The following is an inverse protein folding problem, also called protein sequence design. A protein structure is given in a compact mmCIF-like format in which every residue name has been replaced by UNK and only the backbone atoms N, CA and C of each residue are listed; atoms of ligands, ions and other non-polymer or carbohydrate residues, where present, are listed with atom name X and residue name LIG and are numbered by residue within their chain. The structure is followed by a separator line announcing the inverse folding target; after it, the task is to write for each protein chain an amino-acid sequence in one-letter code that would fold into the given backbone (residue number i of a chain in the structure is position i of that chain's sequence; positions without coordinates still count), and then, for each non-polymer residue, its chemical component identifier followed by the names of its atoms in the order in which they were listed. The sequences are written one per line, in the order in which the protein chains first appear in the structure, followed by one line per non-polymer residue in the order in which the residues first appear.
data_IF_747253524470
#
_entry.id   IF_747253524470
#
_cell.length_a   1.000
_cell.length_b   1.000
_cell.length_c   1.000
_cell.angle_alpha   90.00
_cell.angle_beta   90.00
_cell.angle_gamma   90.00
#
_symmetry.space_group_name_H-M   'P 1'
#
loop_
_entity.id
_entity.type
_entity.pdbx_description
1 polymer ?
#
# COMPACT_ATOMS: atom_id res chain seq x y z
N UNK A 1 8.90 16.73 -4.46
CA UNK A 1 7.56 15.85 -4.49
C UNK A 1 7.71 14.18 -4.80
N UNK A 2 7.41 13.39 -3.53
CA UNK A 2 8.04 12.20 -3.90
C UNK A 2 6.65 11.05 -4.61
N UNK A 3 7.01 10.46 -5.46
CA UNK A 3 6.11 9.11 -5.69
C UNK A 3 5.30 8.29 -4.92
N UNK A 4 5.46 8.37 -4.00
CA UNK A 4 4.38 8.51 -2.80
C UNK A 4 3.36 9.35 -2.62
N UNK A 5 3.29 10.04 -3.10
CA UNK A 5 2.07 10.83 -2.96
C UNK A 5 1.19 10.85 -4.02
N UNK A 6 1.81 10.80 -5.33
CA UNK A 6 1.56 10.52 -6.75
C UNK A 6 1.84 9.43 -7.53
N UNK A 7 1.13 8.36 -7.01
CA UNK A 7 1.66 7.02 -7.57
C UNK A 7 0.89 6.58 -9.19
N UNK A 8 -0.01 6.81 -8.83
CA UNK A 8 -1.13 6.63 -10.28
C UNK A 8 -0.30 7.28 -11.61
N UNK A 9 0.20 8.64 -11.21
CA UNK A 9 0.42 9.85 -12.08
C UNK A 9 2.25 8.96 -12.59
N UNK A 10 2.88 8.65 -11.71
CA UNK A 10 4.58 7.81 -11.53
C UNK A 10 4.10 6.68 -12.20
N UNK A 11 3.21 5.68 -12.37
CA UNK A 11 2.71 4.50 -13.01
C UNK A 11 2.66 5.01 -14.32
N UNK A 12 2.61 6.05 -14.79
CA UNK A 12 2.52 6.24 -16.17
C UNK A 12 3.67 6.73 -17.18
N UNK A 13 4.70 6.89 -15.96
CA UNK A 13 6.28 7.45 -17.10
C UNK A 13 6.73 6.55 -17.60
N UNK A 14 6.02 5.00 -18.18
CA UNK A 14 6.84 4.12 -19.54
C UNK A 14 5.76 4.43 -20.54
N UNK A 15 4.97 5.53 -20.53
CA UNK A 15 3.76 5.39 -21.74
C UNK A 15 3.86 6.90 -22.26
N UNK A 16 3.87 8.09 -21.44
CA UNK A 16 3.60 8.99 -21.62
C UNK A 16 5.06 10.41 -20.78
N UNK A 17 5.23 11.22 -21.29
CA UNK A 17 7.11 11.96 -21.72
C UNK A 17 6.25 13.14 -20.38
N UNK A 18 7.05 13.10 -19.49
CA UNK A 18 7.43 14.09 -18.18
C UNK A 18 6.93 15.58 -18.45
N UNK A 19 7.01 15.79 -19.84
CA UNK A 19 6.77 16.95 -20.31
C UNK A 19 5.53 17.52 -20.60
N UNK A 20 4.58 15.93 -20.36
CA UNK A 20 3.01 15.92 -21.01
C UNK A 20 2.43 15.77 -19.45
N UNK A 21 3.06 15.72 -18.52
CA UNK A 21 2.19 15.60 -17.15
C UNK A 21 2.03 16.43 -16.86
N UNK A 22 0.58 16.35 -16.28
CA UNK A 22 0.34 18.05 -15.46
C UNK A 22 0.09 17.80 -14.35
N UNK A 23 -0.02 17.17 -12.82
CA UNK A 23 -0.72 16.69 -11.95
C UNK A 23 -1.64 17.78 -11.45
N UNK A 24 -1.12 19.13 -11.75
CA UNK A 24 -2.06 20.14 -10.69
C UNK A 24 -2.97 20.63 -11.88
N UNK A 25 -2.44 21.14 -12.90
CA UNK A 25 -3.57 21.56 -14.45
C UNK A 25 -4.51 19.95 -14.21
N UNK A 26 -4.22 19.28 -13.82
CA UNK A 26 -5.32 17.82 -14.16
C UNK A 26 -5.92 17.78 -12.81
N UNK A 27 -5.60 17.64 -11.55
CA UNK A 27 -6.49 18.43 -10.66
C UNK A 27 -7.80 19.28 -11.17
N UNK A 28 -7.65 20.56 -11.73
CA UNK A 28 -8.83 21.43 -12.03
C UNK A 28 -9.84 20.64 -12.96
N UNK A 29 -9.37 19.77 -13.59
CA UNK A 29 -10.39 18.90 -14.35
C UNK A 29 -10.78 17.69 -13.86
N UNK A 30 -10.89 16.93 -12.66
CA UNK A 30 -10.45 16.02 -11.55
C UNK A 30 -10.74 14.98 -12.58
N UNK A 31 -9.16 14.14 -13.09
CA UNK A 31 -9.24 12.85 -13.77
C UNK A 31 -10.35 11.97 -12.82
N UNK A 32 -10.74 11.14 -14.26
CA UNK A 32 -11.74 10.20 -13.90
C UNK A 32 -11.25 8.96 -12.70
N UNK A 33 -9.73 9.03 -12.58
CA UNK A 33 -9.77 8.14 -11.74
C UNK A 33 -9.61 8.37 -10.19
N UNK A 34 -9.78 10.15 -9.99
CA UNK A 34 -9.92 10.26 -8.86
C UNK A 34 -11.39 10.18 -8.23
N UNK A 35 -12.24 10.17 -9.14
CA UNK A 35 -13.50 9.89 -8.65
C UNK A 35 -14.56 7.86 -8.37
N UNK A 36 -14.91 7.95 -7.26
CA UNK A 36 -15.54 6.59 -7.52
C UNK A 36 -16.39 6.58 -8.36
N UNK A 37 -15.75 5.26 -8.90
CA UNK A 37 -16.79 4.90 -9.86
C UNK A 37 -18.84 4.47 -10.24
N UNK A 38 -19.26 4.62 -8.75
CA UNK A 38 -20.65 4.64 -8.66
C UNK A 38 -20.34 4.88 -7.21
N UNK A 39 -21.73 4.95 -7.32
CA UNK A 39 -22.78 5.40 -5.57
C UNK A 39 -22.23 4.36 -4.10
N UNK A 40 -21.85 3.38 -4.81
CA UNK A 40 -21.51 2.12 -4.01
C UNK A 40 -20.10 2.57 -3.56
N UNK A 41 -19.46 2.69 -4.56
CA UNK A 41 -17.90 2.85 -3.89
C UNK A 41 -17.90 4.35 -2.83
N UNK A 42 -18.53 5.13 -3.60
CA UNK A 42 -18.40 6.34 -3.05
C UNK A 42 -18.91 6.50 -1.19
N UNK A 43 -19.85 5.33 -1.03
CA UNK A 43 -20.21 5.03 0.46
C UNK A 43 -19.36 4.74 0.71
N UNK A 44 -18.57 3.64 0.28
CA UNK A 44 -17.18 3.22 1.04
C UNK A 44 -16.33 3.73 1.17
N UNK A 45 -16.03 4.76 0.43
CA UNK A 45 -14.79 6.08 0.70
C UNK A 45 -15.35 6.85 1.87
N UNK A 46 -16.75 7.27 1.80
CA UNK A 46 -17.18 8.01 2.76
C UNK A 46 -17.01 7.19 4.25
N UNK A 47 -17.16 5.94 3.98
CA UNK A 47 -17.00 5.57 5.54
C UNK A 47 -15.90 5.03 5.94
N UNK A 48 -14.79 4.83 5.14
CA UNK A 48 -13.45 5.01 5.30
C UNK A 48 -12.96 6.04 5.99
N UNK A 49 -13.40 7.65 5.57
CA UNK A 49 -12.69 8.67 6.12
C UNK A 49 -13.60 8.77 7.45
N UNK A 50 -14.88 8.76 7.47
CA UNK A 50 -15.52 8.28 8.93
C UNK A 50 -15.13 7.76 10.21
N UNK A 51 -14.30 6.85 9.52
CA UNK A 51 -13.54 5.61 10.87
C UNK A 51 -12.29 5.96 10.76
N UNK A 52 -11.49 6.89 10.02
CA UNK A 52 -10.03 7.74 10.16
C UNK A 52 -10.24 8.41 11.80
N UNK A 53 -9.20 7.48 12.57
CA UNK A 53 -8.84 8.16 13.84
C UNK A 53 -7.73 9.28 13.69
N UNK A 54 -8.28 10.43 14.86
CA UNK A 54 -6.88 11.44 14.92
C UNK A 54 -5.47 10.65 15.28
N UNK A 55 -4.43 10.89 14.47
CA UNK A 55 -2.99 10.20 14.61
C UNK A 55 -2.04 11.57 15.78
N UNK A 56 -1.13 11.63 15.80
CA UNK A 56 -0.48 12.54 16.49
C UNK A 56 0.70 13.21 15.56
N UNK A 57 0.21 13.49 14.43
CA UNK A 57 0.62 14.38 13.13
C UNK A 57 -0.26 15.08 12.59
N UNK A 58 -2.13 15.37 12.79
CA UNK A 58 -3.06 15.53 12.87
C UNK A 58 -3.37 16.92 13.21
N UNK A 59 -3.04 18.01 12.28
CA UNK A 59 -3.18 19.47 12.93
C UNK A 59 -4.29 19.94 12.55
N UNK A 60 -5.02 18.87 11.93
CA UNK A 60 -6.66 19.55 11.87
C UNK A 60 -7.69 18.78 12.33
N UNK A 61 -8.98 18.64 12.84
CA UNK A 61 -9.82 17.64 13.28
C UNK A 61 -10.29 16.77 11.94
N UNK A 62 -10.16 14.96 11.96
CA UNK A 62 -10.43 14.40 10.82
C UNK A 62 -11.61 14.42 10.84
N UNK A 63 -12.19 13.91 9.39
CA UNK A 63 -13.36 13.58 8.85
C UNK A 63 -14.39 13.45 9.81
N UNK A 64 -14.60 12.51 10.92
CA UNK A 64 -15.50 12.24 11.67
C UNK A 64 -15.96 13.37 12.62
N UNK A 65 -14.92 13.92 13.48
CA UNK A 65 -15.33 15.25 14.02
C UNK A 65 -15.49 16.86 13.30
N UNK A 66 -15.36 16.42 12.19
CA UNK A 66 -15.74 17.85 10.92
C UNK A 66 -17.54 17.60 10.87
N UNK A 67 -17.80 16.49 10.63
CA UNK A 67 -19.07 16.14 10.43
C UNK A 67 -20.22 16.19 11.84
N UNK A 68 -19.28 15.35 12.94
CA UNK A 68 -20.20 15.62 14.47
C UNK A 68 -20.03 17.78 14.65
N UNK A 69 -19.07 17.87 14.00
CA UNK A 69 -19.38 19.58 14.38
C UNK A 69 -20.60 20.10 13.95
N UNK A 70 -20.96 19.68 12.44
CA UNK A 70 -22.31 20.33 12.09
C UNK A 70 -23.94 19.83 12.66
N UNK A 71 -23.44 18.90 13.96
CA UNK A 71 -24.61 18.15 14.90
C UNK A 71 -25.34 17.28 14.03
N UNK A 72 -24.62 16.65 12.92
CA UNK A 72 -25.01 15.24 12.69
C UNK A 72 -24.23 13.94 13.02
N UNK A 73 -24.83 13.22 13.67
CA UNK A 73 -23.72 12.18 13.88
C UNK A 73 -23.66 11.07 13.06
N UNK A 74 -21.90 10.82 12.81
CA UNK A 74 -21.09 10.38 11.97
C UNK A 74 -21.41 8.98 12.08
N UNK A 75 -21.83 8.06 13.11
CA UNK A 75 -21.66 6.75 13.38
C UNK A 75 -23.22 6.38 13.19
N UNK A 76 -24.11 7.47 12.83
CA UNK A 76 -25.41 7.22 12.48
C UNK A 76 -25.33 6.33 10.92
N UNK A 77 -26.59 5.36 10.66
CA UNK A 77 -26.98 5.23 8.98
C UNK A 77 -26.98 6.00 8.35
N UNK A 78 -25.95 5.42 7.36
CA UNK A 78 -26.04 6.93 6.06
C UNK A 78 -27.48 7.22 5.26
N UNK A 79 -27.70 8.37 4.39
CA UNK A 79 -28.50 8.66 4.05
C UNK A 79 -29.01 7.48 2.88
N UNK A 80 -30.23 7.32 2.88
CA UNK A 80 -30.70 6.51 1.88
C UNK A 80 -30.45 6.70 0.22
N UNK A 81 -30.11 7.77 0.00
CA UNK A 81 -29.38 8.15 -0.94
C UNK A 81 -28.14 9.23 -0.75
N UNK A 82 -26.72 8.74 -1.11
CA UNK A 82 -25.68 9.97 -1.22
C UNK A 82 -25.85 11.08 -2.38
N UNK A 83 -26.72 12.05 -2.32
CA UNK A 83 -26.34 12.96 -3.66
C UNK A 83 -25.16 12.73 -4.43
N UNK A 84 -24.43 12.00 -4.53
CA UNK A 84 -22.57 11.89 -5.44
C UNK A 84 -23.11 12.99 -6.53
N UNK A 85 -23.09 14.15 -6.70
CA UNK A 85 -23.04 15.01 -7.68
C UNK A 85 -21.89 15.57 -7.99
N UNK A 86 -20.84 15.61 -9.08
CA UNK A 86 -19.88 16.40 -9.50
C UNK A 86 -20.23 17.97 -9.59
N UNK A 87 -20.05 18.63 -8.79
CA UNK A 87 -19.97 20.01 -9.15
C UNK A 87 -19.70 20.44 -10.16
N UNK A 88 -19.93 21.55 -11.29
CA UNK A 88 -19.49 21.48 -12.68
C UNK A 88 -18.06 22.52 -12.69
N UNK A 89 -17.86 22.79 -11.63
CA UNK A 89 -16.15 23.69 -11.13
C UNK A 89 -15.69 22.80 -10.48
N UNK A 90 -14.36 22.96 -10.11
CA UNK A 90 -13.49 22.36 -9.24
C UNK A 90 -13.46 23.73 -8.14
N UNK A 91 -13.33 23.18 -6.77
CA UNK A 91 -12.86 24.26 -5.52
C UNK A 91 -12.05 25.07 -6.18
N UNK A 92 -10.84 24.86 -6.66
CA UNK A 92 -10.37 26.09 -7.35
C UNK A 92 -10.05 26.81 -8.43
N UNK A 93 -10.97 26.55 -9.44
CA UNK A 93 -11.78 27.36 -9.94
C UNK A 93 -12.48 28.25 -9.55
N UNK A 94 -13.53 27.53 -8.52
CA UNK A 94 -14.36 28.56 -7.48
C UNK A 94 -13.80 29.67 -6.87
N UNK A 95 -12.54 28.74 -6.22
CA UNK A 95 -11.87 30.39 -5.64
C UNK A 95 -10.93 31.14 -6.09
N UNK A 96 -10.17 30.72 -6.69
CA UNK A 96 -8.79 31.35 -7.83
C UNK A 96 -9.45 31.79 -8.59
N UNK A 97 -10.52 31.76 -9.58
CA UNK A 97 -10.80 32.08 -10.60
C UNK A 97 -10.32 32.05 -11.66
N UNK A 98 -10.14 33.19 -12.65
CA UNK A 98 -8.94 32.99 -13.97
C UNK A 98 -7.40 32.63 -13.31
N UNK A 99 -7.19 32.64 -12.29
CA UNK A 99 -5.97 32.29 -12.16
C UNK A 99 -5.91 31.00 -12.02
N UNK A 100 -6.45 29.71 -11.10
CA UNK A 100 -6.18 28.81 -11.49
C UNK A 100 -5.22 28.10 -12.44
N UNK A 101 -5.78 28.31 -13.79
CA UNK A 101 -4.84 27.78 -14.49
C UNK A 101 -3.57 28.27 -14.45
N UNK A 102 -3.41 29.39 -14.59
CA UNK A 102 -1.76 30.03 -14.51
C UNK A 102 -1.22 29.69 -12.92
N UNK A 103 -1.59 29.36 -12.14
CA UNK A 103 -1.31 29.06 -10.90
C UNK A 103 -0.70 27.24 -10.70
N UNK A 104 -1.40 26.13 -11.50
CA UNK A 104 -1.39 25.05 -11.80
C UNK A 104 -0.58 25.24 -12.88
N UNK A 105 -0.42 25.53 -13.71
CA UNK A 105 1.03 25.68 -14.83
C UNK A 105 2.22 25.90 -13.89
N UNK A 106 2.27 26.53 -13.17
CA UNK A 106 3.38 27.03 -12.23
C UNK A 106 3.72 25.84 -11.62
N UNK A 107 2.87 25.05 -11.05
CA UNK A 107 3.09 24.41 -9.98
C UNK A 107 3.65 22.82 -10.73
N UNK A 108 3.43 22.72 -12.10
CA UNK A 108 3.37 22.02 -13.20
C UNK A 108 4.89 21.86 -13.28
N UNK A 109 5.50 23.23 -13.69
CA UNK A 109 6.32 23.34 -14.04
C UNK A 109 7.74 23.05 -12.67
N UNK A 110 7.24 23.75 -11.22
CA UNK A 110 7.92 23.56 -10.34
C UNK A 110 7.87 21.54 -10.18
N UNK A 111 7.37 21.06 -10.08
CA UNK A 111 7.00 19.68 -10.06
C UNK A 111 7.50 19.14 -11.01
N UNK A 112 8.03 18.87 -12.20
CA UNK A 112 9.01 18.54 -13.31
C UNK A 112 9.97 18.56 -13.10
N UNK A 113 10.60 20.06 -12.60
CA UNK A 113 12.12 19.80 -12.12
C UNK A 113 12.44 18.90 -10.89
N UNK A 114 11.26 18.95 -10.23
CA UNK A 114 11.17 17.83 -8.85
C UNK A 114 10.91 17.03 -8.91
N UNK A 115 10.63 16.74 -9.87
CA UNK A 115 10.47 14.60 -10.07
C UNK A 115 10.84 14.30 -11.17
N UNK A 116 11.84 14.77 -11.94
CA UNK A 116 13.10 14.38 -13.11
C UNK A 116 13.45 13.09 -12.85
N UNK A 117 14.04 13.27 -11.58
CA UNK A 117 15.00 11.85 -10.96
C UNK A 117 13.78 10.44 -10.98
N UNK A 118 12.85 11.09 -10.08
CA UNK A 118 11.46 9.77 -9.98
C UNK A 118 11.27 9.50 -10.97
N UNK A 119 10.80 10.11 -12.02
CA UNK A 119 10.40 10.17 -13.07
C UNK A 119 11.03 9.02 -13.88
N UNK A 120 12.18 8.93 -13.75
CA UNK A 120 13.15 8.10 -15.04
C UNK A 120 13.09 7.26 -14.45
N UNK A 121 13.58 6.72 -12.56
CA UNK A 121 13.18 5.68 -11.98
C UNK A 121 11.62 5.14 -12.00
N UNK A 122 10.92 5.65 -12.44
CA UNK A 122 9.71 5.21 -12.68
C UNK A 122 9.34 4.42 -14.18
N UNK A 123 10.53 5.30 -15.08
CA UNK A 123 10.42 4.98 -16.52
C UNK A 123 11.27 3.71 -16.43
N UNK A 124 12.54 3.68 -15.65
CA UNK A 124 13.35 2.22 -15.65
C UNK A 124 12.65 1.03 -15.28
N UNK A 125 11.58 1.26 -13.94
CA UNK A 125 10.83 -0.05 -13.70
C UNK A 125 9.55 -0.36 -14.26
N UNK A 126 9.13 0.73 -15.31
CA UNK A 126 8.44 0.33 -15.81
C UNK A 126 8.82 -0.78 -17.25
N UNK A 127 10.15 -0.50 -17.65
CA UNK A 127 10.63 -1.34 -19.15
C UNK A 127 11.02 -2.73 -18.08
N UNK A 128 11.47 -2.40 -17.15
CA UNK A 128 11.49 -3.55 -16.15
C UNK A 128 10.70 -4.56 -15.92
N UNK A 129 9.83 -4.14 -15.73
CA UNK A 129 8.12 -4.89 -15.66
C UNK A 129 7.85 -5.60 -17.02
N UNK A 130 7.74 -4.91 -17.64
CA UNK A 130 7.84 -4.93 -19.51
C UNK A 130 8.57 -5.97 -20.07
N UNK A 131 9.85 -6.09 -19.94
CA UNK A 131 10.82 -6.77 -19.68
C UNK A 131 10.27 -8.23 -19.39
N UNK A 132 10.11 -8.14 -17.46
CA UNK A 132 9.53 -9.46 -17.02
C UNK A 132 8.33 -9.77 -17.38
N UNK A 133 7.53 -9.47 -17.99
CA UNK A 133 6.48 -9.87 -18.41
C UNK A 133 6.92 -10.35 -20.07
N UNK A 134 7.54 -9.69 -20.73
CA UNK A 134 8.35 -10.93 -22.11
C UNK A 134 8.74 -12.07 -21.72
N UNK A 135 9.20 -11.98 -20.85
CA UNK A 135 9.97 -13.65 -19.84
C UNK A 135 9.34 -14.66 -19.86
N UNK A 136 7.94 -14.01 -19.13
CA UNK A 136 7.01 -14.83 -18.54
C UNK A 136 6.35 -14.96 -20.20
N UNK A 137 6.09 -14.52 -20.86
CA UNK A 137 5.61 -15.12 -22.16
C UNK A 137 6.06 -15.95 -22.56
N UNK A 138 7.68 -15.97 -22.77
CA UNK A 138 8.89 -16.81 -23.30
C UNK A 138 8.49 -18.29 -23.06
N UNK A 139 8.96 -18.37 -21.01
CA UNK A 139 8.56 -19.11 -20.84
C UNK A 139 7.71 -20.18 -20.79
N UNK A 140 6.24 -19.53 -20.63
CA UNK A 140 5.11 -19.73 -21.17
C UNK A 140 4.94 -20.96 -22.80
N UNK A 141 5.77 -20.29 -23.80
CA UNK A 141 6.06 -20.84 -24.76
C UNK A 141 7.11 -21.84 -24.53
N UNK A 142 7.55 -22.08 -23.96
CA UNK A 142 8.45 -22.79 -23.88
C UNK A 142 8.02 -24.12 -22.45
N UNK A 143 6.84 -23.85 -22.15
CA UNK A 143 6.09 -25.19 -20.78
C UNK A 143 7.12 -25.00 -19.60
N UNK A 144 8.32 -23.99 -19.76
CA UNK A 144 8.65 -23.94 -18.25
C UNK A 144 8.17 -22.99 -17.52
N UNK A 145 6.75 -23.16 -16.85
CA UNK A 145 5.74 -22.27 -16.20
C UNK A 145 5.59 -22.92 -14.68
N UNK A 146 5.93 -22.15 -14.06
CA UNK A 146 5.50 -22.58 -12.31
C UNK A 146 4.23 -21.84 -11.77
N UNK A 147 4.06 -22.18 -10.64
CA UNK A 147 2.58 -21.43 -10.28
C UNK A 147 2.83 -19.83 -9.84
N UNK A 148 3.99 -19.86 -9.23
CA UNK A 148 4.34 -18.50 -9.35
C UNK A 148 4.23 -17.31 -10.57
N UNK A 149 4.77 -18.08 -11.53
CA UNK A 149 4.27 -17.06 -13.22
C UNK A 149 3.18 -16.88 -13.35
N UNK A 150 2.31 -17.49 -12.87
CA UNK A 150 0.61 -17.76 -13.21
C UNK A 150 0.09 -16.52 -13.01
N UNK A 151 0.64 -15.98 -11.35
CA UNK A 151 0.09 -14.63 -10.85
C UNK A 151 0.96 -13.36 -11.02
N UNK A 152 2.66 -13.31 -11.39
CA UNK A 152 2.97 -12.71 -11.80
C UNK A 152 2.50 -12.43 -13.01
N UNK A 153 2.03 -13.39 -13.84
CA UNK A 153 1.66 -13.01 -15.39
C UNK A 153 0.14 -12.16 -15.36
N UNK A 154 -0.70 -12.56 -14.34
CA UNK A 154 -1.91 -11.98 -13.68
C UNK A 154 -2.26 -10.91 -13.93
N UNK A 155 -1.05 -9.97 -12.97
CA UNK A 155 -0.63 -8.66 -12.56
C UNK A 155 -0.46 -8.18 -13.48
N UNK A 156 1.12 -8.73 -14.27
CA UNK A 156 1.64 -7.76 -15.33
C UNK A 156 0.57 -6.93 -16.01
N UNK A 157 -0.42 -8.09 -17.02
CA UNK A 157 -1.30 -8.18 -18.25
C UNK A 157 -2.17 -6.67 -17.78
N UNK A 158 -2.18 -7.32 -16.65
CA UNK A 158 -3.43 -5.37 -16.25
C UNK A 158 -2.84 -4.60 -16.98
N UNK A 159 -1.40 -3.94 -16.97
CA UNK A 159 -0.98 -3.20 -17.43
C UNK A 159 -0.41 -2.90 -19.06
N UNK A 160 -0.09 -4.56 -19.62
CA UNK A 160 0.52 -4.64 -20.69
C UNK A 160 -0.56 -5.56 -21.45
N UNK A 161 -1.54 -5.99 -21.11
CA UNK A 161 -2.34 -6.93 -21.90
C UNK A 161 -3.68 -5.90 -22.10
N UNK A 162 -3.84 -5.08 -22.83
CA UNK A 162 -5.25 -4.01 -23.57
C UNK A 162 -6.70 -5.03 -23.86
N UNK A 163 -6.35 -6.52 -24.28
CA UNK A 163 -7.18 -7.14 -24.34
C UNK A 163 -8.03 -8.16 -23.91
N UNK A 164 -7.17 -7.96 -22.03
CA UNK A 164 -7.75 -8.55 -21.17
C UNK A 164 -7.67 -10.41 -21.14
N UNK A 165 -7.59 -10.69 -22.54
CA UNK A 165 -7.19 -11.74 -22.75
C UNK A 165 -6.16 -13.19 -21.82
N UNK A 166 -4.79 -12.19 -21.62
CA UNK A 166 -3.86 -13.30 -21.48
C UNK A 166 -4.26 -13.04 -19.53
N UNK A 167 -4.35 -12.08 -19.09
CA UNK A 167 -4.74 -12.18 -17.75
C UNK A 167 -6.04 -12.81 -17.21
N UNK A 168 -7.19 -13.24 -18.09
CA UNK A 168 -8.43 -13.81 -17.66
C UNK A 168 -7.53 -15.27 -17.93
N UNK A 169 -6.98 -15.89 -18.63
CA UNK A 169 -6.22 -17.27 -18.55
C UNK A 169 -5.37 -16.95 -17.81
N UNK A 170 -4.53 -16.39 -17.69
CA UNK A 170 -3.78 -16.89 -16.23
C UNK A 170 -3.90 -16.90 -14.78
N UNK A 171 -5.05 -16.13 -14.48
CA UNK A 171 -5.85 -16.18 -13.42
C UNK A 171 -6.71 -17.41 -13.22
N UNK A 172 -7.15 -17.88 -14.59
CA UNK A 172 -8.05 -19.36 -14.74
C UNK A 172 -6.58 -20.40 -14.29
N UNK A 173 -5.89 -20.34 -15.43
CA UNK A 173 -4.68 -21.35 -15.24
C UNK A 173 -4.13 -21.25 -13.77
N UNK A 174 -3.36 -20.92 -13.49
CA UNK A 174 -2.79 -20.26 -11.52
C UNK A 174 -3.88 -20.88 -10.57
N UNK A 175 -5.75 -20.60 -10.99
CA UNK A 175 -6.56 -21.22 -10.03
C UNK A 175 -6.25 -22.83 -10.31
N UNK A 176 -6.59 -23.20 -11.49
CA UNK A 176 -6.44 -24.82 -11.91
C UNK A 176 -5.16 -25.43 -11.17
N UNK A 177 -3.76 -24.55 -10.65
CA UNK A 177 -2.67 -24.96 -10.20
C UNK A 177 -2.62 -25.07 -8.64
N UNK A 178 -3.58 -24.05 -7.90
CA UNK A 178 -3.61 -23.64 -6.51
C UNK A 178 -5.25 -23.19 -6.87
N UNK A 179 -5.86 -23.95 -5.78
CA UNK A 179 -7.20 -23.07 -5.84
C UNK A 179 -7.50 -22.18 -4.71
N UNK A 180 -6.51 -22.02 -4.01
CA UNK A 180 -6.49 -21.48 -2.68
C UNK A 180 -5.59 -20.08 -2.70
N UNK A 181 -5.20 -19.81 -4.21
CA UNK A 181 -4.72 -18.90 -3.93
C UNK A 181 -5.15 -17.18 -3.98
N UNK A 182 -4.51 -16.62 -2.79
CA UNK A 182 -5.70 -15.47 -2.17
C UNK A 182 -5.53 -14.39 -3.14
N UNK A 183 -4.51 -14.41 -3.57
CA UNK A 183 -3.97 -12.83 -4.69
C UNK A 183 -4.96 -13.30 -6.23
N UNK A 184 -4.86 -14.37 -6.75
CA UNK A 184 -5.82 -15.18 -7.85
C UNK A 184 -7.36 -15.03 -7.92
N UNK A 185 -7.47 -15.43 -6.49
CA UNK A 185 -8.97 -15.07 -6.25
C UNK A 185 -9.68 -13.67 -6.28
N UNK A 186 -8.52 -12.76 -5.55
CA UNK A 186 -8.79 -11.40 -5.59
C UNK A 186 -9.27 -10.63 -6.91
N UNK A 187 -8.14 -10.92 -7.55
CA UNK A 187 -8.05 -10.52 -8.84
C UNK A 187 -9.13 -11.08 -10.32
N UNK A 188 -9.83 -12.20 -9.64
CA UNK A 188 -10.45 -12.92 -10.16
C UNK A 188 -12.01 -12.17 -9.92
N UNK A 189 -12.32 -11.84 -8.55
CA UNK A 189 -13.56 -11.41 -7.88
C UNK A 189 -13.82 -9.88 -8.79
N UNK A 190 -12.39 -9.20 -8.66
CA UNK A 190 -12.39 -7.91 -9.34
C UNK A 190 -12.74 -8.06 -10.73
N UNK A 191 -12.47 -8.71 -11.75
CA UNK A 191 -12.66 -8.96 -12.59
C UNK A 191 -13.91 -8.87 -13.43
N UNK A 192 -14.75 -10.27 -12.17
CA UNK A 192 -16.17 -10.36 -12.13
C UNK A 192 -17.26 -9.06 -11.80
N UNK A 193 -16.65 -8.49 -11.04
CA UNK A 193 -17.62 -7.22 -10.30
C UNK A 193 -17.30 -6.47 -11.62
N UNK A 194 -16.19 -5.87 -12.32
CA UNK A 194 -16.07 -5.11 -13.40
C UNK A 194 -17.00 -5.59 -14.90
N UNK A 195 -17.19 -6.99 -14.92
CA UNK A 195 -18.47 -7.13 -16.02
C UNK A 195 -19.57 -7.35 -15.49
N UNK A 196 -20.25 -6.47 -14.15
CA UNK A 196 -21.38 -6.88 -13.90
C UNK A 196 -21.78 -8.09 -13.13
N UNK A 197 -20.81 -9.47 -13.17
CA UNK A 197 -20.99 -10.51 -12.74
C UNK A 197 -21.06 -10.58 -11.17
N UNK A 198 -21.70 -9.50 -10.10
CA UNK A 198 -21.93 -9.31 -8.93
C UNK A 198 -22.04 -10.44 -7.72
N UNK A 199 -22.96 -11.05 -8.13
CA UNK A 199 -23.24 -11.90 -7.29
C UNK A 199 -21.75 -13.06 -7.40
N UNK A 200 -21.50 -13.51 -7.92
CA UNK A 200 -20.09 -14.46 -8.59
C UNK A 200 -19.04 -13.75 -7.64
N UNK A 201 -19.10 -12.37 -7.93
CA UNK A 201 -18.09 -11.87 -7.23
C UNK A 201 -18.28 -12.20 -5.42
N UNK A 202 -19.37 -11.66 -5.06
CA UNK A 202 -19.61 -11.82 -3.28
C UNK A 202 -19.57 -12.65 -2.94
N UNK A 203 -19.55 -14.07 -3.68
CA UNK A 203 -19.48 -15.78 -3.17
C UNK A 203 -17.84 -15.57 -3.25
N UNK A 204 -17.33 -15.18 -3.69
CA UNK A 204 -15.52 -15.65 -4.31
C UNK A 204 -15.22 -14.61 -3.11
N UNK A 205 -15.34 -13.31 -2.71
CA UNK A 205 -15.27 -12.61 -1.12
C UNK A 205 -15.32 -13.22 -0.24
N UNK A 206 -16.43 -14.14 -0.10
CA UNK A 206 -17.29 -14.85 0.75
C UNK A 206 -16.24 -15.86 1.58
N UNK A 207 -15.89 -16.54 0.22
CA UNK A 207 -14.48 -17.52 0.41
C UNK A 207 -13.49 -16.82 0.65
N UNK A 208 -12.92 -15.99 0.15
CA UNK A 208 -11.43 -14.68 0.47
C UNK A 208 -11.77 -15.08 2.57
N UNK A 209 -12.64 -13.88 2.53
CA UNK A 209 -12.99 -14.24 3.92
C UNK A 209 -12.59 -15.22 5.23
N UNK A 210 -13.24 -16.12 4.63
CA UNK A 210 -13.33 -17.35 5.41
C UNK A 210 -11.83 -18.02 5.74
N UNK A 211 -10.66 -17.44 5.07
CA UNK A 211 -9.08 -18.19 5.13
C UNK A 211 -8.72 -16.71 6.39
N UNK A 212 -8.29 -17.37 7.35
CA UNK A 212 -7.04 -16.99 8.29
C UNK A 212 -6.32 -15.56 7.65
N UNK A 213 -5.45 -16.35 6.53
CA UNK A 213 -4.60 -15.54 6.17
C UNK A 213 -5.15 -14.02 5.66
N UNK A 214 -6.40 -13.91 5.30
CA UNK A 214 -6.82 -12.86 4.36
C UNK A 214 -7.34 -11.71 5.83
N UNK A 215 -7.20 -10.01 5.11
CA UNK A 215 -7.95 -9.54 5.93
C UNK A 215 -9.37 -9.15 5.82
N UNK A 216 -9.63 -9.78 6.87
CA UNK A 216 -10.98 -9.98 7.54
C UNK A 216 -11.66 -8.10 7.03
N UNK A 217 -11.11 -7.25 7.69
CA UNK A 217 -11.53 -5.32 7.07
C UNK A 217 -11.76 -5.79 5.41
N UNK A 218 -10.62 -6.14 4.60
CA UNK A 218 -10.94 -5.45 2.92
C UNK A 218 -11.84 -6.99 2.66
N UNK A 219 -11.92 -8.19 3.68
CA UNK A 219 -12.90 -8.62 2.94
C UNK A 219 -14.71 -7.94 3.00
N UNK A 220 -14.66 -7.68 4.39
CA UNK A 220 -16.01 -7.07 4.86
C UNK A 220 -16.42 -5.56 4.14
N UNK A 221 -15.28 -4.82 3.69
CA UNK A 221 -14.97 -3.75 2.44
C UNK A 221 -15.65 -3.60 1.46
N UNK A 222 -15.01 -5.07 0.74
CA UNK A 222 -15.61 -4.96 -0.70
C UNK A 222 -16.97 -5.66 -0.40
N UNK A 223 -17.43 -6.92 0.47
CA UNK A 223 -19.05 -6.98 0.17
C UNK A 223 -19.45 -5.99 0.76
N UNK A 224 -19.63 -4.76 1.28
CA UNK A 224 -20.45 -3.79 1.21
C UNK A 224 -20.34 -3.42 0.22
N UNK A 225 -19.01 -3.04 -0.89
CA UNK A 225 -19.69 -2.31 -1.85
C UNK A 225 -20.43 -3.28 -2.85
N UNK A 226 -20.28 -4.59 -3.13
CA UNK A 226 -20.83 -5.57 -3.84
C UNK A 226 -22.23 -5.55 -3.52
N UNK A 227 -22.38 -5.80 -1.96
CA UNK A 227 -23.96 -6.07 -1.80
C UNK A 227 -24.92 -4.41 -2.11
N UNK A 228 -23.84 -3.55 -2.16
CA UNK A 228 -24.41 -2.13 -2.50
C UNK A 228 -24.81 -2.44 -4.47
N UNK A 229 -23.95 -2.57 -4.83
CA UNK A 229 -24.25 -2.73 -6.08
C UNK A 229 -25.35 -3.49 -6.71
N UNK A 230 -25.36 -4.40 -5.89
CA UNK A 230 -26.37 -5.54 -6.23
C UNK A 230 -27.85 -5.36 -5.52
N UNK A 231 -28.17 -3.86 -4.79
CA UNK A 231 -29.15 -3.25 -4.49
C UNK A 231 -29.38 -3.95 -2.97
N UNK A 232 -28.68 -4.55 -2.36
CA UNK A 232 -29.21 -5.66 -0.64
C UNK A 232 -28.83 -4.68 0.25
N UNK A 233 -29.18 -3.14 0.26
CA UNK A 233 -28.71 -2.87 1.24
C UNK A 233 -28.47 -3.03 2.66
N UNK A 234 -29.37 -4.20 3.07
CA UNK A 234 -29.61 -4.56 4.57
C UNK A 234 -28.03 -5.42 4.83
N UNK A 235 -28.09 -6.54 3.71
CA UNK A 235 -26.57 -7.39 4.12
C UNK A 235 -25.60 -6.12 3.65
N UNK A 236 -25.20 -4.87 2.79
CA UNK A 236 -24.09 -3.73 2.67
C UNK A 236 -23.99 -3.51 4.33
N UNK A 237 -25.01 -3.08 4.65
CA UNK A 237 -25.17 -1.93 6.51
C UNK A 237 -24.50 -3.22 7.17
N UNK A 238 -25.19 -4.54 7.46
CA UNK A 238 -24.23 -5.20 8.25
C UNK A 238 -22.52 -5.80 7.90
N UNK A 239 -22.20 -5.75 6.60
CA UNK A 239 -20.91 -5.89 6.32
C UNK A 239 -20.21 -4.78 6.30
N UNK A 240 -20.53 -3.68 6.63
CA UNK A 240 -20.30 -1.95 6.89
C UNK A 240 -19.80 -2.21 8.14
N UNK A 241 -20.93 -2.56 9.15
CA UNK A 241 -21.01 -2.19 10.49
C UNK A 241 -19.64 -3.37 11.23
N UNK A 242 -19.63 -4.53 10.68
CA UNK A 242 -18.18 -5.35 10.91
C UNK A 242 -16.89 -4.98 10.47
N UNK A 243 -16.71 -4.43 9.23
CA UNK A 243 -16.01 -3.23 9.03
C UNK A 243 -15.35 -2.21 9.65
N UNK A 244 -16.59 -1.28 10.15
CA UNK A 244 -16.16 -0.30 10.94
C UNK A 244 -15.58 -0.90 11.95
N UNK A 245 -15.89 -1.76 12.95
CA UNK A 245 -15.70 -2.89 13.96
C UNK A 245 -14.38 -2.82 14.19
N UNK A 246 -13.65 -3.81 13.00
CA UNK A 246 -12.52 -4.30 12.88
C UNK A 246 -11.45 -2.99 12.69
N UNK A 247 -12.15 -1.94 11.91
CA UNK A 247 -10.90 -0.83 11.61
C UNK A 247 -10.09 -0.18 13.23
N UNK A 248 -11.29 0.04 14.11
CA UNK A 248 -11.64 0.05 15.23
C UNK A 248 -10.40 -0.90 16.40
N UNK A 249 -10.48 -2.13 15.59
CA UNK A 249 -9.84 -3.20 16.68
C UNK A 249 -8.29 -3.27 15.87
N UNK A 250 -7.63 -2.76 14.55
CA UNK A 250 -6.76 -3.16 13.98
C UNK A 250 -5.93 -1.90 14.84
N UNK A 251 -6.35 -0.80 15.41
CA UNK A 251 -5.56 0.13 15.78
C UNK A 251 -5.26 -0.11 17.12
N UNK A 252 -6.09 -0.61 17.59
CA UNK A 252 -5.72 -1.21 19.14
C UNK A 252 -5.36 -2.23 19.63
N UNK A 253 -5.42 -2.77 18.34
CA UNK A 253 -4.57 -4.30 18.26
C UNK A 253 -2.81 -4.09 18.03
N UNK A 254 -2.69 -3.08 17.11
CA UNK A 254 -1.62 -2.35 16.91
C UNK A 254 -0.62 -1.55 18.60
N UNK A 255 -1.59 -1.24 19.44
CA UNK A 255 -1.35 -0.87 20.90
C UNK A 255 -1.85 -2.05 21.89
N UNK A 256 -2.62 -3.12 21.16
CA UNK A 256 -2.37 -4.00 23.00
C UNK A 256 -1.26 -5.51 22.31
N UNK A 257 0.19 -4.96 21.55
CA UNK A 257 0.74 -5.62 21.63
C UNK A 257 1.69 -6.18 22.59
N UNK A 258 1.54 -7.25 23.21
CA UNK A 258 2.14 -8.28 24.23
C UNK A 258 3.66 -8.28 24.42
N UNK A 259 4.37 -7.24 23.79
CA UNK A 259 5.88 -7.40 23.65
C UNK A 259 6.24 -8.25 22.37
N UNK A 260 6.93 -7.44 21.70
CA UNK A 260 7.57 -8.59 20.61
C UNK A 260 9.63 -8.96 21.24
N UNK A 261 9.51 -9.80 20.88
CA UNK A 261 10.92 -10.53 21.54
C UNK A 261 11.39 -10.51 20.05
N UNK A 262 12.86 -10.47 20.73
CA UNK A 262 14.10 -11.10 20.05
C UNK A 262 14.43 -11.94 18.87
N UNK A 263 14.79 -11.80 17.49
CA UNK A 263 14.57 -12.46 16.54
C UNK A 263 15.00 -14.22 16.58
N UNK A 264 16.22 -14.47 17.24
CA UNK A 264 16.31 -15.72 17.58
C UNK A 264 16.63 -16.78 16.41
N UNK A 265 16.59 -15.96 15.49
CA UNK A 265 16.57 -16.63 13.88
C UNK A 265 18.07 -17.35 14.05
N UNK A 266 17.98 -18.46 13.61
CA UNK A 266 19.34 -19.49 13.28
C UNK A 266 20.50 -18.86 12.40
N UNK A 267 21.50 -18.31 12.40
CA UNK A 267 22.84 -18.03 12.13
C UNK A 267 23.14 -18.25 10.75
N UNK A 268 22.80 -19.44 10.41
CA UNK A 268 22.95 -19.80 8.30
C UNK A 268 21.54 -18.74 8.21
N UNK A 269 20.28 -18.84 8.20
CA UNK A 269 18.92 -17.85 7.80
C UNK A 269 19.30 -16.22 8.04
N UNK A 270 20.12 -15.86 9.30
CA UNK A 270 20.03 -14.48 9.30
C UNK A 270 21.00 -14.13 8.87
N UNK A 271 22.18 -14.79 8.29
CA UNK A 271 23.60 -14.37 7.49
C UNK A 271 22.86 -14.38 5.58
N UNK A 272 21.90 -15.42 5.37
CA UNK A 272 20.67 -15.27 4.28
C UNK A 272 20.21 -13.32 3.93
N UNK A 273 19.61 -13.46 5.15
CA UNK A 273 18.41 -11.93 5.36
C UNK A 273 19.51 -10.87 5.33
N UNK A 274 20.61 -10.88 6.00
CA UNK A 274 21.56 -9.54 6.28
C UNK A 274 22.56 -9.65 4.87
N UNK A 275 22.53 -10.76 3.93
CA UNK A 275 23.28 -10.45 3.04
C UNK A 275 22.03 -9.91 1.84
N UNK A 276 21.03 -10.34 1.34
CA UNK A 276 19.80 -9.41 0.96
C UNK A 276 19.48 -8.37 1.38
N UNK A 277 19.50 -8.18 2.53
CA UNK A 277 19.68 -6.47 3.73
C UNK A 277 20.43 -5.69 3.00
N UNK A 278 21.92 -6.32 2.87
CA UNK A 278 23.09 -5.63 3.05
C UNK A 278 22.86 -4.17 2.14
N UNK A 279 22.11 -3.61 0.86
CA UNK A 279 21.87 -2.09 0.38
C UNK A 279 21.79 -1.28 1.49
N UNK A 280 20.57 -1.95 2.27
CA UNK A 280 19.65 -0.88 3.10
C UNK A 280 20.66 -0.63 4.35
N UNK A 281 21.95 -1.45 4.49
CA UNK A 281 22.75 -0.65 5.60
C UNK A 281 23.37 0.01 5.41
N UNK A 282 23.93 0.85 4.46
CA UNK A 282 24.53 1.91 4.02
C UNK A 282 23.61 3.35 3.98
N UNK A 283 22.46 3.00 4.29
CA UNK A 283 21.52 4.06 4.30
C UNK A 283 20.88 4.17 5.84
N UNK A 284 20.85 3.21 6.47
CA UNK A 284 20.79 2.97 7.77
C UNK A 284 21.46 2.71 9.15
N UNK A 285 21.33 3.88 10.19
CA UNK A 285 22.07 3.74 11.36
C UNK A 285 21.69 2.40 12.29
N UNK A 286 20.66 2.04 12.56
CA UNK A 286 20.58 1.04 12.93
C UNK A 286 19.14 0.35 12.30
N UNK A 287 19.61 -1.36 12.56
CA UNK A 287 18.06 -1.93 11.86
C UNK A 287 18.18 -3.39 13.02
N UNK A 288 16.93 -3.32 13.52
CA UNK A 288 16.87 -4.55 14.31
C UNK A 288 15.29 -5.19 14.02
N UNK A 289 15.48 -6.57 14.15
CA UNK A 289 14.60 -7.68 13.49
C UNK A 289 13.73 -8.22 14.84
N UNK A 290 12.93 -8.52 15.06
CA UNK A 290 11.43 -8.76 16.09
C UNK A 290 10.63 -9.80 15.19
N UNK A 291 10.58 -10.65 16.66
CA UNK A 291 9.22 -11.51 16.35
C UNK A 291 8.14 -11.20 17.00
N UNK A 292 6.96 -11.33 16.88
CA UNK A 292 5.59 -11.38 17.33
C UNK A 292 5.06 -12.61 18.88
N UNK A 293 5.95 -13.68 18.49
CA UNK A 293 6.00 -15.16 19.30
C UNK A 293 7.20 -15.35 19.78
N UNK A 294 7.11 -16.16 20.80
CA UNK A 294 8.09 -16.75 21.22
C UNK A 294 8.29 -17.86 20.88
N UNK A 295 9.98 -18.11 21.04
CA UNK A 295 10.39 -19.28 20.43
C UNK A 295 10.04 -20.76 20.86
N UNK A 296 9.16 -20.69 21.83
CA UNK A 296 8.43 -21.98 22.17
C UNK A 296 7.31 -22.70 21.30
N UNK A 297 6.13 -21.19 20.88
CA UNK A 297 5.11 -21.25 19.62
C UNK A 297 5.40 -22.29 18.31
N UNK A 298 4.90 -23.11 18.29
CA UNK A 298 5.11 -23.83 16.88
C UNK A 298 4.31 -23.59 15.97
N UNK A 299 3.91 -22.04 15.81
CA UNK A 299 3.23 -21.16 15.05
C UNK A 299 4.55 -20.90 14.12
N UNK A 300 4.37 -20.21 12.65
CA UNK A 300 5.38 -19.37 11.93
C UNK A 300 5.50 -17.98 12.56
N UNK A 301 6.23 -17.34 13.36
CA UNK A 301 6.62 -16.02 13.79
C UNK A 301 5.89 -14.53 12.43
N UNK A 302 5.46 -14.05 12.72
CA UNK A 302 5.54 -12.54 12.26
C UNK A 302 6.61 -12.02 12.31
N UNK A 303 7.31 -11.24 11.52
CA UNK A 303 8.56 -10.59 11.70
C UNK A 303 8.89 -9.13 11.43
N UNK A 304 9.32 -8.24 12.48
CA UNK A 304 9.17 -7.03 12.74
C UNK A 304 10.23 -6.23 11.94
N UNK A 305 10.32 -5.30 10.87
CA UNK A 305 11.62 -5.01 10.68
C UNK A 305 11.89 -3.45 11.24
N UNK A 306 12.37 -2.97 12.18
CA UNK A 306 12.97 -1.44 12.51
C UNK A 306 13.81 -0.66 11.79
N UNK A 307 13.66 -0.27 10.81
CA UNK A 307 15.00 0.52 10.35
C UNK A 307 14.78 2.20 11.00
N UNK A 308 16.30 1.86 11.47
CA UNK A 308 16.58 3.65 11.70
C UNK A 308 17.53 3.74 10.69
N UNK A 309 16.80 5.45 10.17
CA UNK A 309 17.83 5.54 9.03
C UNK A 309 18.93 6.82 9.52
N UNK A 310 20.44 6.92 9.39
CA UNK A 310 20.83 7.97 9.14
C UNK A 310 20.59 9.60 9.38
N UNK A 311 20.53 10.26 10.02
CA UNK A 311 19.62 11.48 10.52
C UNK A 311 21.09 12.73 10.36
N UNK A 312 21.06 13.19 9.41
CA UNK A 312 22.15 14.57 10.13
C UNK A 312 21.01 16.00 10.21
N UNK A 313 21.91 16.64 11.05
CA UNK A 313 21.03 17.88 11.58
C UNK A 313 20.92 18.89 10.48
N UNK A 314 22.09 18.69 9.52
CA UNK A 314 21.52 19.68 8.16
C UNK A 314 20.46 19.47 7.81
N UNK A 315 20.20 18.14 7.32
CA UNK A 315 19.24 17.55 6.48
C UNK A 315 17.68 18.17 6.98
N UNK A 316 17.97 17.87 8.88
CA UNK A 316 16.66 18.22 9.26
C UNK A 316 16.61 19.49 9.04
N UNK A 317 17.33 20.48 9.40
CA UNK A 317 17.15 22.25 8.87
C UNK A 317 16.32 21.99 7.54
N UNK A 318 16.61 21.65 6.66
CA UNK A 318 16.27 21.57 5.38
C UNK A 318 15.41 20.84 5.48
N UNK A 319 14.70 19.52 5.39
CA UNK A 319 13.45 19.51 5.64
C UNK A 319 12.78 19.82 6.18
N UNK A 320 12.45 20.39 7.10
CA UNK A 320 12.11 21.85 8.16
C UNK A 320 11.61 22.46 7.30
N UNK A 321 12.39 23.37 6.36
CA UNK A 321 12.48 24.18 5.54
C UNK A 321 11.87 23.84 3.93
N UNK A 322 12.12 22.99 3.59
CA UNK A 322 10.86 22.80 2.62
C UNK A 322 9.89 21.65 2.73
N UNK A 323 9.67 20.83 3.55
CA UNK A 323 8.72 20.18 3.55
C UNK A 323 9.43 18.77 3.39
N UNK A 324 10.61 18.59 2.84
CA UNK A 324 10.64 17.53 2.34
C UNK A 324 11.28 15.90 3.36
N UNK A 325 10.75 15.06 3.06
CA UNK A 325 11.37 13.79 3.81
C UNK A 325 13.01 13.62 4.03
N UNK A 326 13.59 13.36 5.23
CA UNK A 326 15.39 12.64 5.15
C UNK A 326 15.64 12.23 3.48
N UNK A 327 16.52 12.48 3.07
CA UNK A 327 16.51 11.91 1.71
C UNK A 327 17.30 10.29 2.42
N UNK A 328 17.73 10.09 3.35
CA UNK A 328 18.26 8.12 4.22
C UNK A 328 16.62 7.68 4.16
N UNK A 329 15.79 8.30 4.56
CA UNK A 329 14.92 7.52 5.43
C UNK A 329 13.94 7.33 3.98
N UNK A 330 14.29 8.21 3.21
CA UNK A 330 13.65 8.05 1.63
C UNK A 330 13.70 7.32 0.85
N UNK A 331 15.56 6.82 1.17
CA UNK A 331 16.42 5.99 0.64
C UNK A 331 16.16 4.65 1.02
N UNK A 332 16.55 4.28 2.02
CA UNK A 332 15.57 3.00 3.30
C UNK A 332 13.95 2.93 2.47
N UNK A 333 13.38 3.51 2.47
CA UNK A 333 11.79 3.01 2.02
C UNK A 333 12.02 2.48 0.83
N UNK A 334 12.49 3.25 0.18
CA UNK A 334 13.01 2.71 -1.77
C UNK A 334 13.46 1.69 -1.72
N UNK A 335 14.61 1.10 -1.19
CA UNK A 335 15.38 -0.26 -1.49
C UNK A 335 14.42 -1.12 -0.49
N UNK A 336 13.94 -0.71 0.69
CA UNK A 336 13.36 -2.09 0.80
C UNK A 336 12.34 -2.70 0.49
N UNK A 337 10.92 -1.78 0.37
CA UNK A 337 10.35 -1.97 -0.96
C UNK A 337 10.33 -2.97 -2.41
N UNK A 338 11.77 -2.34 -2.74
CA UNK A 338 12.79 -3.63 -3.95
C UNK A 338 13.39 -4.85 -3.24
N UNK A 339 13.72 -4.35 -2.12
CA UNK A 339 14.01 -5.54 -1.73
C UNK A 339 12.94 -6.63 -1.07
N UNK A 340 12.13 -6.17 -0.32
CA UNK A 340 11.13 -7.15 0.33
C UNK A 340 10.37 -8.27 -0.49
N UNK A 341 10.32 -8.25 -1.99
CA UNK A 341 9.55 -9.21 -2.95
C UNK A 341 11.11 -10.17 -3.26
N UNK A 342 12.14 -9.89 -3.05
CA UNK A 342 13.21 -11.18 -2.98
C UNK A 342 13.89 -11.64 -1.25
N UNK A 343 13.13 -11.42 -0.38
CA UNK A 343 13.28 -11.95 0.70
C UNK A 343 12.75 -12.97 0.72
N UNK A 344 12.95 -14.44 1.83
CA UNK A 344 12.55 -15.36 1.81
C UNK A 344 11.44 -15.19 3.30
N UNK A 345 11.32 -14.22 3.82
CA UNK A 345 10.59 -13.54 5.28
C UNK A 345 9.93 -12.38 4.78
N UNK A 346 8.50 -12.69 5.25
CA UNK A 346 7.70 -11.70 5.16
C UNK A 346 7.82 -10.73 6.49
N UNK A 347 8.46 -9.28 5.98
CA UNK A 347 8.64 -8.65 6.53
C UNK A 347 7.83 -7.61 6.92
N UNK A 348 6.82 -7.28 8.30
CA UNK A 348 6.64 -5.81 8.74
C UNK A 348 7.17 -5.06 8.99
N UNK A 349 7.12 -3.64 8.00
CA UNK A 349 8.54 -2.84 8.50
C UNK A 349 7.88 -1.46 9.28
N UNK A 350 8.67 -0.86 10.65
CA UNK A 350 8.52 0.07 10.81
C UNK A 350 9.47 0.89 10.69
N UNK A 351 9.57 2.55 10.57
CA UNK A 351 10.62 3.29 10.50
C UNK A 351 10.21 3.98 11.83
N UNK A 352 11.94 4.15 12.35
CA UNK A 352 11.86 4.52 13.73
C UNK A 352 12.46 6.19 13.07
N UNK A 353 11.97 7.48 13.29
CA UNK A 353 12.24 8.93 12.88
C UNK A 353 13.21 9.26 14.05
N UNK A 354 14.41 10.64 14.15
CA UNK A 354 15.15 10.63 14.62
C UNK A 354 14.88 11.27 15.83
N UNK A 355 13.70 11.79 16.37
CA UNK A 355 12.77 12.21 17.18
C UNK A 355 12.44 11.31 18.60
N UNK A 356 11.99 9.88 17.63
CA UNK A 356 11.29 8.83 17.89
C UNK A 356 12.39 8.26 19.05
N UNK A 357 11.98 7.67 20.12
CA UNK A 357 11.65 6.83 21.12
C UNK A 357 11.89 5.55 20.64
N UNK A 358 13.28 4.65 20.72
CA UNK A 358 13.53 3.22 20.18
C UNK A 358 12.65 3.02 20.82
N UNK A 359 11.92 1.77 20.35
CA UNK A 359 10.93 1.41 20.88
C UNK A 359 12.00 0.16 22.07
N UNK A 360 11.32 -0.33 23.45
CA UNK A 360 11.91 -0.70 24.35
C UNK A 360 12.50 -2.54 23.65
N UNK A 361 12.07 -2.92 23.14
CA UNK A 361 12.16 -4.50 22.12
C UNK A 361 13.25 -4.30 20.86
N UNK A 362 13.53 -3.36 20.77
CA UNK A 362 14.94 -3.23 20.04
C UNK A 362 16.52 -3.53 20.58
N UNK A 363 16.34 -4.12 21.28
CA UNK A 363 17.58 -4.63 22.06
C UNK A 363 18.76 -5.16 21.58
N UNK A 364 19.52 -5.37 21.75
CA UNK A 364 20.83 -6.25 21.19
C UNK A 364 20.82 -7.31 20.68
N UNK A 365 19.62 -8.41 21.16
CA UNK A 365 19.31 -9.39 20.96
C UNK A 365 18.47 -9.27 19.62
N UNK A 366 18.09 -7.82 19.48
CA UNK A 366 17.27 -7.92 18.10
C UNK A 366 17.39 -7.26 16.94
N UNK A 367 19.09 -6.91 17.05
CA UNK A 367 20.02 -5.80 16.47
C UNK A 367 21.15 -6.56 15.35
N UNK A 368 20.25 -6.62 13.97
CA UNK A 368 20.88 -7.07 12.70
C UNK A 368 21.77 -6.44 11.90
N UNK A 369 21.92 -4.77 11.75
CA UNK A 369 22.92 -4.15 11.41
C UNK A 369 23.20 -3.09 12.20
N UNK A 370 24.43 -2.32 12.21
CA UNK A 370 24.32 -1.06 12.97
C UNK A 370 25.45 -0.62 11.93
N UNK A 371 25.54 1.38 12.02
CA UNK A 371 26.16 1.79 11.08
C UNK A 371 26.84 1.31 10.31
N UNK A 372 25.54 0.69 8.83
CA UNK A 372 26.68 0.22 7.84
C UNK A 372 27.28 -0.70 7.86
N UNK A 373 27.28 -1.48 9.36
CA UNK A 373 27.60 -2.98 9.33
C UNK A 373 26.73 -4.52 9.58
N UNK A 374 26.70 -5.31 9.06
CA UNK A 374 26.14 -6.31 9.84
C UNK A 374 26.63 -6.72 11.38
N UNK A 375 25.65 -6.82 11.88
CA UNK A 375 25.76 -7.54 13.04
C UNK A 375 26.14 -9.00 13.43
N UNK A 376 27.37 -9.07 14.45
CA UNK A 376 27.92 -10.33 14.27
C UNK A 376 26.43 -10.84 15.36
N UNK A 377 26.75 -12.56 14.79
CA UNK A 377 25.62 -13.29 15.42
C UNK A 377 26.42 -13.54 17.13
N UNK A 378 24.95 -13.30 18.14
CA UNK A 378 25.23 -13.32 19.23
C UNK A 378 25.68 -15.21 19.58
N UNK A 379 26.85 -15.28 19.57
CA UNK A 379 27.26 -16.34 20.25
C UNK A 379 26.77 -16.61 22.10
N UNK A 380 25.98 -17.30 21.99
CA UNK A 380 25.42 -17.64 23.37
C UNK A 380 26.47 -18.12 23.95
N UNK A 381 26.41 -18.43 25.11
CA UNK A 381 27.70 -19.27 26.17
C UNK A 381 27.52 -20.86 25.58
N UNK A 382 28.62 -21.34 25.68
CA UNK A 382 28.98 -22.52 25.36
C UNK A 382 28.54 -23.71 26.60
#
# INVERSE_FOLDING_TARGET
MSSQFWPSIFAQAGNVDIAQTQPFAQLLTEPASSRPRDVAQAAVWLHEGLCQEPDTHSTHPVFFERIAATGFDPAGPLPDHLPWHLEEASAAEDWLGEEALGIAGQLDADWRENAAQSWRDAKDWHAHQHSEFSLLLQRRKQQVFDEQDWLQLAQLAEKFDQAGTLRAEAIAKGLQHYSGDLLLLQLKAGDLAQRGNIHEAISLWHHIGQNPSSSEYQAHRQLCELYLRAGEKAAAEQHRQIADQLWASEDKRQLDFAGLFPHEMDASELTLLQSKLQPLFQHARAIWLCRDTPSSTANPPRWYLYVQAYDSWFMRLVGKLTGEDDINASACKRLLERLQARLHVYLEVRYIGPDDQIPAHCTNGSLIAYAGLAALPIMGPA
#
